data_IF_925919348022
#
_entry.id   IF_925919348022
#
_cell.length_a   1.000
_cell.length_b   1.000
_cell.length_c   1.000
_cell.angle_alpha   90.00
_cell.angle_beta   90.00
_cell.angle_gamma   90.00
#
_symmetry.space_group_name_H-M   'P 1'
#
loop_
_entity.id
_entity.type
_entity.pdbx_description
1 polymer ?
#
# COMPACT_ATOMS: atom_id res chain seq x y z
N UNK A 1 -2.88 -12.04 -26.72
CA UNK A 1 -2.47 -11.94 -25.26
C UNK A 1 -2.61 -11.47 -24.08
N UNK A 2 -2.50 -12.28 -23.28
CA UNK A 2 -2.82 -11.42 -21.93
C UNK A 2 -1.97 -10.80 -21.73
N UNK A 3 -2.40 -9.46 -21.02
CA UNK A 3 -2.17 -8.24 -20.35
C UNK A 3 -1.23 -8.64 -19.21
N UNK A 4 0.52 -8.97 -18.63
CA UNK A 4 0.45 -9.65 -17.40
C UNK A 4 0.95 -8.36 -16.50
N UNK A 5 0.78 -8.18 -15.29
CA UNK A 5 1.26 -7.15 -14.49
C UNK A 5 2.31 -7.96 -13.20
N UNK A 6 3.20 -7.57 -13.37
CA UNK A 6 4.23 -7.59 -12.06
C UNK A 6 4.44 -6.70 -11.05
N UNK A 7 4.20 -6.16 -9.60
CA UNK A 7 3.48 -5.69 -8.93
C UNK A 7 4.38 -5.39 -7.61
N UNK A 8 5.50 -4.73 -7.52
CA UNK A 8 6.16 -4.43 -6.28
C UNK A 8 5.41 -3.91 -5.25
N UNK A 9 5.07 -4.47 -3.73
CA UNK A 9 4.75 -4.17 -2.55
C UNK A 9 5.71 -3.95 -1.67
N UNK A 10 6.32 -2.47 -1.17
CA UNK A 10 7.19 -2.64 -0.08
C UNK A 10 6.17 -3.43 1.29
N UNK A 11 6.44 -4.26 2.41
CA UNK A 11 6.14 -4.19 3.56
C UNK A 11 5.63 -3.48 4.16
N UNK A 12 4.27 -3.77 5.09
CA UNK A 12 3.69 -3.20 5.96
C UNK A 12 4.17 -2.02 6.69
N UNK A 13 4.02 -1.04 6.61
CA UNK A 13 4.90 -0.19 7.64
C UNK A 13 4.08 -0.17 8.87
N UNK A 14 3.01 -0.35 9.52
CA UNK A 14 2.28 -0.71 10.57
C UNK A 14 2.79 -1.60 11.03
N UNK A 15 3.69 -2.06 11.96
CA UNK A 15 4.02 -3.41 12.92
C UNK A 15 4.26 -2.93 13.95
N UNK A 16 4.23 -3.91 15.26
CA UNK A 16 4.27 -4.06 16.73
C UNK A 16 5.21 -3.44 17.39
N UNK A 17 6.51 -3.47 16.63
CA UNK A 17 7.74 -2.88 16.97
C UNK A 17 7.71 -1.37 17.32
N UNK A 18 8.34 -1.13 18.28
CA UNK A 18 8.48 0.50 18.64
C UNK A 18 9.52 1.08 17.37
N UNK A 19 9.52 2.31 16.57
CA UNK A 19 9.85 2.66 15.16
C UNK A 19 10.02 4.17 15.88
N UNK A 20 11.42 4.55 14.95
CA UNK A 20 11.67 6.24 15.17
C UNK A 20 10.59 6.54 14.08
N UNK A 21 10.43 7.76 14.21
CA UNK A 21 9.75 9.05 13.80
C UNK A 21 10.54 10.52 13.90
N UNK A 22 9.38 11.52 13.55
CA UNK A 22 9.39 12.93 13.76
C UNK A 22 7.87 12.94 14.28
N UNK A 23 7.69 14.18 15.35
CA UNK A 23 6.63 14.62 15.78
C UNK A 23 6.19 16.43 15.09
N UNK A 24 5.22 16.17 14.17
CA UNK A 24 5.06 17.30 13.23
C UNK A 24 4.89 18.40 13.91
N UNK A 25 3.94 18.58 15.17
CA UNK A 25 3.40 19.47 16.12
C UNK A 25 4.84 20.01 16.37
N UNK A 26 5.05 19.27 17.40
CA UNK A 26 7.16 19.78 18.23
C UNK A 26 7.99 20.09 17.09
N UNK A 27 8.05 19.36 15.93
CA UNK A 27 8.89 19.71 15.22
C UNK A 27 10.24 18.89 15.85
N UNK A 28 10.22 17.88 16.12
CA UNK A 28 11.20 16.75 17.26
C UNK A 28 11.08 15.50 16.99
N UNK A 29 12.59 14.57 17.00
CA UNK A 29 12.75 13.28 16.76
C UNK A 29 11.70 12.22 17.92
N UNK A 30 10.98 11.63 17.42
CA UNK A 30 9.72 10.93 18.61
C UNK A 30 9.66 9.47 18.18
N UNK A 31 9.34 8.83 19.10
CA UNK A 31 8.92 7.28 18.58
C UNK A 31 7.28 6.68 18.58
N UNK A 32 7.25 6.03 18.17
CA UNK A 32 5.81 5.62 17.48
C UNK A 32 5.81 3.65 17.70
N UNK A 33 5.08 3.46 18.76
CA UNK A 33 4.61 1.73 18.80
C UNK A 33 3.17 1.87 18.65
N UNK A 34 3.17 0.68 17.73
CA UNK A 34 1.02 0.72 16.78
C UNK A 34 0.82 -0.67 17.94
N UNK A 35 -0.35 -0.56 18.14
CA UNK A 35 -0.89 -1.42 18.85
C UNK A 35 -2.11 -1.59 18.29
N UNK A 36 -2.17 -3.12 18.06
CA UNK A 36 -3.48 -3.85 17.56
C UNK A 36 -3.12 -5.03 16.58
N UNK A 37 -3.98 -5.10 15.79
CA UNK A 37 -3.82 -6.28 14.49
C UNK A 37 -3.56 -5.55 13.63
N UNK A 38 -2.33 -5.70 12.49
CA UNK A 38 -1.64 -5.77 11.49
C UNK A 38 -1.27 -6.48 10.50
N UNK A 39 -1.37 -5.98 9.21
CA UNK A 39 -1.00 -7.26 8.07
C UNK A 39 0.17 -7.38 8.63
N UNK A 40 0.73 -8.99 8.37
CA UNK A 40 2.20 -9.15 7.61
C UNK A 40 2.51 -9.12 6.82
N UNK A 41 1.08 -9.57 5.74
CA UNK A 41 1.55 -9.09 4.16
C UNK A 41 0.33 -8.91 3.71
N UNK A 42 0.19 -6.96 2.94
CA UNK A 42 -0.43 -6.41 2.31
C UNK A 42 -0.61 -7.09 0.60
N UNK A 43 -0.04 -8.04 0.47
CA UNK A 43 0.12 -8.88 -1.01
C UNK A 43 -0.86 -8.87 -1.39
N UNK A 44 -1.79 -10.11 -0.55
CA UNK A 44 -2.70 -10.58 -1.08
C UNK A 44 -4.36 -9.77 -1.29
N UNK A 45 -4.39 -8.45 -0.41
CA UNK A 45 -5.18 -7.87 -0.43
C UNK A 45 -4.72 -6.80 -1.97
N UNK A 46 -4.03 -6.44 -2.18
CA UNK A 46 -3.18 -5.51 -2.97
C UNK A 46 -3.65 -6.06 -4.40
N UNK A 47 -3.74 -7.40 -4.36
CA UNK A 47 -4.05 -8.18 -6.28
C UNK A 47 -5.39 -7.62 -6.69
N UNK A 48 -6.35 -7.68 -5.47
CA UNK A 48 -7.54 -7.04 -5.83
C UNK A 48 -7.98 -5.96 -6.09
N UNK A 49 -6.77 -5.02 -5.51
CA UNK A 49 -6.65 -3.36 -6.07
C UNK A 49 -6.48 -3.31 -7.29
N UNK A 50 -5.09 -3.97 -7.90
CA UNK A 50 -4.09 -4.28 -9.25
C UNK A 50 -5.29 -4.58 -10.10
N UNK A 51 -5.94 -5.78 -9.93
CA UNK A 51 -6.59 -6.41 -10.85
C UNK A 51 -8.11 -4.82 -11.19
N UNK A 52 -8.59 -4.36 -10.21
CA UNK A 52 -10.10 -3.31 -10.46
C UNK A 52 -9.11 -2.18 -11.24
N UNK A 53 -7.83 -2.18 -11.01
CA UNK A 53 -7.31 -0.35 -11.00
C UNK A 53 -6.92 -0.84 -12.92
N UNK A 54 -6.64 -2.55 -13.17
CA UNK A 54 -6.19 -2.43 -14.44
C UNK A 54 -7.27 -2.74 -15.48
N UNK A 55 -8.53 -3.11 -14.84
CA UNK A 55 -9.92 -3.13 -15.87
C UNK A 55 -10.46 -1.69 -16.15
N UNK A 56 -10.47 -0.47 -14.50
CA UNK A 56 -10.81 0.77 -15.40
C UNK A 56 -10.07 1.41 -16.01
N UNK A 57 -8.51 1.51 -15.78
CA UNK A 57 -7.93 1.85 -16.73
C UNK A 57 -7.95 1.62 -18.40
N UNK A 58 -8.18 0.00 -18.52
CA UNK A 58 -8.27 -0.17 -19.89
C UNK A 58 -9.71 0.18 -20.20
N UNK A 59 -10.64 0.24 -19.44
CA UNK A 59 -12.15 1.06 -20.08
C UNK A 59 -12.27 2.50 -20.01
N UNK A 60 -11.14 3.29 -19.66
CA UNK A 60 -11.01 4.80 -19.42
C UNK A 60 -10.48 4.76 -21.12
N UNK A 61 -8.95 3.53 -21.14
CA UNK A 61 -8.55 4.18 -23.18
C UNK A 61 -9.55 3.43 -23.52
N UNK A 62 -10.53 2.50 -23.78
CA UNK A 62 -11.21 2.55 -24.47
C UNK A 62 -12.55 3.18 -24.55
N UNK A 63 -13.00 4.08 -23.75
CA UNK A 63 -13.61 5.10 -23.77
C UNK A 63 -13.46 6.84 -24.10
N UNK A 64 -12.12 6.79 -24.21
CA UNK A 64 -11.51 8.26 -24.39
C UNK A 64 -10.97 8.58 -25.50
N UNK A 65 -10.83 7.13 -26.37
CA UNK A 65 -10.83 7.32 -27.75
C UNK A 65 -11.95 6.79 -28.96
#
# INVERSE_FOLDING_TARGET
LPVNFDVAFKPTPSIAKEQRTINLEKMSDDTIQIKGRHDPCIVPRAVAVVEAMAAITVLDQKLSF
#
